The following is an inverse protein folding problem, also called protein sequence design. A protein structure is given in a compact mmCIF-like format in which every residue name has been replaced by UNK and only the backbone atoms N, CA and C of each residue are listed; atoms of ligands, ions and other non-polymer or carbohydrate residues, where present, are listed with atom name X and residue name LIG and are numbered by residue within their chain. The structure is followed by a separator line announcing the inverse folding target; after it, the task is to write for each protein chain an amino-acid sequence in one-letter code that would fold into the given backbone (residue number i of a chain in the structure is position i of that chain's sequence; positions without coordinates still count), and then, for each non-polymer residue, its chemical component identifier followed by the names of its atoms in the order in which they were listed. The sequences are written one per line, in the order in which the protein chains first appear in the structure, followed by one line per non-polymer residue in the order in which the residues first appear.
data_IF_372528439814
#
_entry.id   IF_372528439814
#
_cell.length_a   1.000
_cell.length_b   1.000
_cell.length_c   1.000
_cell.angle_alpha   90.00
_cell.angle_beta   90.00
_cell.angle_gamma   90.00
#
_symmetry.space_group_name_H-M   'P 1'
#
loop_
_entity.id
_entity.type
_entity.pdbx_description
1 polymer ?
#
# COMPACT_ATOMS: atom_id res chain seq x y z
N UNK A 1 14.01 -7.57 15.02
CA UNK A 1 14.75 -7.93 14.17
C UNK A 1 14.17 -5.71 13.40
N UNK A 2 15.94 -5.33 13.60
CA UNK A 2 15.53 -3.60 13.32
C UNK A 2 16.76 -3.36 12.07
N UNK A 3 16.58 -2.78 11.53
CA UNK A 3 17.26 -1.76 10.68
C UNK A 3 18.01 -0.42 11.18
N UNK A 4 17.85 0.01 12.42
CA UNK A 4 18.41 0.75 12.83
C UNK A 4 19.10 0.48 14.66
N UNK A 5 20.37 -0.75 14.44
CA UNK A 5 20.81 -0.82 15.63
C UNK A 5 21.01 0.11 16.94
N UNK A 6 21.27 1.46 16.41
CA UNK A 6 21.67 2.12 17.78
C UNK A 6 20.06 1.99 18.57
N UNK A 7 19.60 2.40 18.03
CA UNK A 7 17.99 2.69 18.79
C UNK A 7 17.62 1.26 19.48
N UNK A 8 17.71 0.35 18.70
CA UNK A 8 17.46 -1.23 18.98
C UNK A 8 18.41 -1.68 20.65
N UNK A 9 19.63 -1.20 20.69
CA UNK A 9 20.76 -1.27 21.92
C UNK A 9 20.39 -0.08 22.64
N UNK A 10 19.82 0.95 21.89
CA UNK A 10 19.30 2.22 23.73
C UNK A 10 18.39 1.67 24.29
N UNK A 11 17.57 1.24 24.15
CA UNK A 11 16.12 0.22 24.38
C UNK A 11 15.85 -1.05 25.22
N UNK A 12 17.60 -1.51 25.06
CA UNK A 12 17.43 -2.60 26.18
C UNK A 12 16.69 -3.75 25.60
N UNK A 13 16.93 -4.00 24.25
CA UNK A 13 16.46 -5.55 24.06
C UNK A 13 16.82 -6.41 24.36
N UNK A 14 16.03 -7.45 24.93
CA UNK A 14 16.97 -8.56 25.57
C UNK A 14 17.95 -9.73 24.37
N UNK A 15 17.09 -9.87 23.07
CA UNK A 15 17.98 -10.35 21.79
C UNK A 15 17.58 -9.41 20.64
N UNK A 16 18.65 -9.38 19.95
CA UNK A 16 18.40 -8.24 18.64
C UNK A 16 19.26 -8.74 17.31
N UNK A 17 18.38 -8.44 15.88
CA UNK A 17 19.36 -8.56 14.76
C UNK A 17 18.69 -7.68 13.88
N UNK A 18 20.20 -7.26 12.96
CA UNK A 18 19.82 -6.08 12.76
C UNK A 18 20.79 -6.23 11.21
N UNK A 19 19.85 -5.82 9.75
CA UNK A 19 19.89 -6.21 9.08
C UNK A 19 20.10 -4.66 8.06
N UNK A 20 21.03 -4.55 7.30
CA UNK A 20 21.71 -3.55 6.55
C UNK A 20 20.70 -2.87 4.87
N UNK A 21 19.22 -2.93 5.65
CA UNK A 21 17.93 -2.77 4.65
C UNK A 21 17.57 -1.26 4.71
N UNK A 22 16.48 -0.69 3.83
CA UNK A 22 15.77 0.36 3.84
C UNK A 22 14.93 -0.04 5.19
N UNK A 23 14.53 1.01 5.60
CA UNK A 23 13.28 1.15 6.87
C UNK A 23 11.98 0.74 5.98
N UNK A 24 10.52 -0.61 6.81
CA UNK A 24 9.88 -0.94 6.02
C UNK A 24 9.96 -2.32 5.40
N UNK A 25 11.63 -2.78 4.84
CA UNK A 25 11.62 -3.95 4.43
C UNK A 25 12.61 -5.01 5.14
N UNK A 26 12.52 -4.77 6.65
CA UNK A 26 13.12 -5.64 7.27
C UNK A 26 13.12 -7.16 7.10
N UNK A 27 12.28 -7.72 6.04
CA UNK A 27 11.91 -9.27 6.14
C UNK A 27 12.72 -9.33 4.13
N UNK A 28 13.09 -8.73 3.44
CA UNK A 28 13.13 -8.59 2.23
C UNK A 28 12.22 -8.23 0.99
N UNK A 29 12.56 -8.30 -0.23
CA UNK A 29 12.17 -7.65 -1.17
C UNK A 29 10.63 -8.18 -1.09
N UNK A 30 9.38 -7.31 -2.00
CA UNK A 30 8.27 -7.67 -2.18
C UNK A 30 8.58 -8.73 -3.40
N UNK A 31 7.60 -10.11 -3.10
CA UNK A 31 7.59 -11.56 -4.07
C UNK A 31 8.78 -12.21 -4.30
N UNK A 32 9.76 -12.10 -3.11
CA UNK A 32 10.94 -12.93 -3.51
C UNK A 32 10.73 -14.21 -1.76
N UNK A 33 10.07 -14.79 -2.09
CA UNK A 33 9.86 -15.77 -0.82
C UNK A 33 10.51 -16.55 -0.87
N UNK A 34 11.83 -16.77 -0.93
CA UNK A 34 12.95 -17.84 -0.63
C UNK A 34 13.78 -16.64 -0.17
N UNK A 35 13.93 -15.18 -0.63
CA UNK A 35 14.43 -14.46 0.26
C UNK A 35 14.32 -14.43 1.64
N UNK A 36 13.15 -13.89 2.00
CA UNK A 36 12.65 -13.57 3.03
C UNK A 36 12.35 -14.68 3.82
N UNK A 37 12.64 -16.11 3.21
CA UNK A 37 11.93 -17.18 4.33
C UNK A 37 13.78 -17.51 4.79
N UNK A 38 14.74 -17.07 3.62
CA UNK A 38 16.56 -17.42 4.75
C UNK A 38 16.49 -16.28 5.89
N UNK A 39 15.99 -14.94 5.22
CA UNK A 39 15.89 -14.24 6.62
C UNK A 39 15.37 -14.30 7.76
N UNK A 40 14.29 -14.76 7.67
CA UNK A 40 13.43 -15.28 8.98
C UNK A 40 13.93 -16.81 9.65
N UNK A 41 14.26 -17.35 9.03
CA UNK A 41 15.01 -18.82 9.59
C UNK A 41 16.21 -18.32 10.07
N UNK A 42 17.22 -17.49 9.32
CA UNK A 42 18.43 -16.83 10.48
C UNK A 42 18.05 -15.93 11.30
N UNK A 43 16.92 -15.39 11.23
CA UNK A 43 16.41 -14.61 12.49
C UNK A 43 15.80 -15.36 13.95
N UNK A 44 15.05 -16.97 13.25
CA UNK A 44 14.83 -17.73 14.06
C UNK A 44 15.77 -18.52 14.98
N UNK A 45 17.42 -19.11 14.03
CA UNK A 45 18.23 -19.73 14.73
C UNK A 45 18.93 -18.53 15.58
N UNK A 46 18.66 -17.47 15.43
CA UNK A 46 19.58 -15.89 15.98
C UNK A 46 19.09 -16.12 17.40
N UNK A 47 17.67 -16.07 17.48
CA UNK A 47 17.39 -16.36 18.76
C UNK A 47 17.58 -17.26 19.74
N UNK A 48 18.10 -18.37 19.08
CA UNK A 48 18.41 -19.74 19.96
C UNK A 48 20.02 -19.47 20.18
N UNK A 49 21.09 -19.23 18.67
CA UNK A 49 22.26 -18.77 19.15
C UNK A 49 23.10 -17.67 19.75
N UNK A 50 21.92 -16.63 20.57
CA UNK A 50 22.11 -15.57 21.32
C UNK A 50 21.59 -16.10 22.59
N UNK A 51 23.31 -16.19 23.66
CA UNK A 51 23.50 -16.95 24.47
C UNK A 51 23.62 -15.70 25.87
N UNK A 52 23.31 -14.88 25.31
CA UNK A 52 23.55 -13.62 26.44
C UNK A 52 22.54 -12.29 26.21
N UNK A 53 21.53 -11.74 27.19
CA UNK A 53 20.77 -10.54 27.20
C UNK A 53 21.44 -9.32 26.49
N UNK A 54 20.52 -8.29 25.90
CA UNK A 54 21.40 -6.92 25.47
C UNK A 54 22.43 -7.54 23.88
N UNK A 55 22.45 -8.35 23.21
CA UNK A 55 23.01 -8.74 22.27
C UNK A 55 22.64 -8.79 21.37
N UNK A 56 23.35 -7.95 20.21
CA UNK A 56 22.61 -7.59 18.64
C UNK A 56 23.99 -7.78 17.55
N UNK A 57 23.42 -8.90 16.92
CA UNK A 57 24.05 -9.36 15.71
C UNK A 57 23.42 -9.02 14.29
N UNK A 58 24.79 -8.29 13.64
CA UNK A 58 24.44 -8.39 12.21
C UNK A 58 24.42 -9.47 11.43
N UNK A 59 23.02 -9.53 10.97
CA UNK A 59 22.88 -10.69 9.25
C UNK A 59 23.77 -10.48 8.31
N UNK A 60 24.10 -11.59 7.62
CA UNK A 60 24.85 -10.93 6.46
C UNK A 60 24.05 -10.94 5.29
N UNK A 61 23.56 -10.85 5.17
CA UNK A 61 22.56 -10.36 4.20
C UNK A 61 22.22 -8.54 3.66
N UNK A 62 22.64 -8.11 2.65
CA UNK A 62 22.15 -7.14 1.88
C UNK A 62 21.26 -6.50 1.09
N UNK A 63 20.67 -5.14 0.99
CA UNK A 63 19.92 -5.29 0.33
C UNK A 63 20.16 -5.10 -1.14
N UNK A 64 19.13 -5.63 -1.74
CA UNK A 64 19.84 -6.00 -3.44
C UNK A 64 20.90 -6.59 -3.91
N UNK A 65 21.85 -7.37 -2.66
CA UNK A 65 22.49 -8.17 -3.02
C UNK A 65 22.36 -9.68 -2.17
N UNK A 66 21.42 -10.08 -2.54
CA UNK A 66 21.04 -11.79 -1.96
C UNK A 66 22.23 -12.51 -2.42
N UNK A 67 22.35 -13.61 -1.86
CA UNK A 67 23.25 -14.65 -1.92
C UNK A 67 22.43 -15.55 -3.02
N UNK A 68 20.89 -15.66 -3.20
CA UNK A 68 19.92 -15.70 -4.07
C UNK A 68 19.58 -14.64 -5.01
N UNK A 69 19.30 -15.37 -6.26
CA UNK A 69 18.68 -14.35 -7.31
C UNK A 69 17.58 -15.45 -7.45
N UNK A 70 16.20 -14.56 -7.27
CA UNK A 70 15.02 -15.19 -7.28
C UNK A 70 14.38 -13.99 -8.12
N UNK A 71 13.47 -14.27 -9.68
CA UNK A 71 12.00 -13.59 -9.74
C UNK A 71 11.26 -12.88 -9.04
N UNK A 72 10.98 -11.75 -8.93
CA UNK A 72 9.29 -11.79 -8.19
C UNK A 72 8.41 -12.68 -8.02
N UNK A 73 7.95 -13.31 -7.37
CA UNK A 73 6.53 -14.19 -7.72
C UNK A 73 5.39 -12.91 -7.12
N UNK A 74 4.88 -13.03 -7.72
CA UNK A 74 3.26 -11.98 -7.43
C UNK A 74 2.14 -12.80 -7.69
N UNK A 75 1.89 -13.28 -7.06
CA UNK A 75 0.37 -14.40 -7.18
C UNK A 75 -0.62 -13.36 -7.73
N UNK A 76 -1.07 -12.19 -7.47
CA UNK A 76 -2.28 -11.68 -7.48
C UNK A 76 -2.94 -12.05 -7.04
N UNK A 77 -3.18 -12.69 -6.08
CA UNK A 77 -4.52 -13.61 -5.20
C UNK A 77 -4.19 -13.16 -3.97
N UNK A 78 -4.87 -12.12 -3.35
CA UNK A 78 -4.75 -12.04 -2.04
C UNK A 78 -5.98 -12.96 -1.47
N UNK A 79 -5.52 -13.88 -0.72
CA UNK A 79 -6.43 -15.46 -0.07
C UNK A 79 -7.44 -14.97 1.23
N UNK A 80 -7.60 -13.53 1.18
CA UNK A 80 -8.06 -12.82 2.52
C UNK A 80 -9.91 -13.47 2.52
N UNK A 81 -11.03 -12.92 3.03
CA UNK A 81 -12.45 -13.19 3.10
C UNK A 81 -12.68 -12.23 1.95
N UNK A 82 -12.96 -12.74 0.89
CA UNK A 82 -13.58 -12.50 -0.35
C UNK A 82 -15.15 -12.16 -0.49
N UNK A 83 -15.51 -11.35 -0.03
CA UNK A 83 -17.22 -10.93 -0.89
C UNK A 83 -17.15 -10.05 -2.34
N UNK A 84 -17.98 -11.24 -3.08
CA UNK A 84 -17.81 -11.09 -4.53
C UNK A 84 -18.69 -9.63 -4.63
N UNK A 85 -19.72 -9.26 -3.88
CA UNK A 85 -20.02 -8.10 -3.84
C UNK A 85 -19.04 -6.64 -3.65
N UNK A 86 -18.11 -6.97 -2.64
CA UNK A 86 -16.95 -6.23 -2.44
C UNK A 86 -15.83 -5.57 -3.38
N UNK A 87 -15.12 -7.10 -4.16
CA UNK A 87 -14.59 -6.88 -5.55
C UNK A 87 -15.40 -6.12 -6.27
N UNK A 88 -16.69 -6.06 -6.66
CA UNK A 88 -17.19 -5.36 -7.72
C UNK A 88 -17.97 -3.97 -7.68
N UNK A 89 -18.09 -3.81 -6.00
CA UNK A 89 -17.78 -2.61 -5.70
C UNK A 89 -16.72 -2.01 -5.76
N UNK A 90 -15.52 -1.87 -5.30
CA UNK A 90 -13.99 -1.29 -5.18
C UNK A 90 -13.51 -1.49 -7.00
N UNK A 91 -13.87 -2.43 -7.65
CA UNK A 91 -13.93 -2.30 -9.19
C UNK A 91 -15.04 -1.05 -9.82
N UNK A 92 -15.70 -0.89 -9.25
CA UNK A 92 -16.74 0.07 -9.77
C UNK A 92 -16.40 1.20 -9.14
N UNK A 93 -16.13 1.21 -7.71
CA UNK A 93 -15.21 2.95 -7.64
C UNK A 93 -13.83 3.16 -8.48
N UNK A 94 -13.06 2.31 -8.91
CA UNK A 94 -12.61 2.81 -9.46
C UNK A 94 -12.46 2.94 -10.77
N UNK A 95 -13.58 2.55 -11.55
CA UNK A 95 -14.15 2.68 -12.98
C UNK A 95 -14.83 4.18 -12.57
N UNK A 96 -15.48 4.37 -11.73
CA UNK A 96 -16.25 6.17 -11.16
C UNK A 96 -15.51 6.91 -11.36
N UNK A 97 -13.81 6.50 -10.65
CA UNK A 97 -12.83 7.29 -10.81
C UNK A 97 -12.03 7.55 -11.76
N UNK A 98 -12.21 6.91 -12.98
CA UNK A 98 -11.62 7.00 -14.13
C UNK A 98 -12.56 8.03 -14.75
N UNK A 99 -13.62 7.09 -14.67
CA UNK A 99 -14.59 8.44 -16.01
C UNK A 99 -14.63 9.58 -15.42
N UNK A 100 -14.67 9.83 -14.38
CA UNK A 100 -14.79 11.17 -13.46
C UNK A 100 -13.76 11.99 -13.79
N UNK A 101 -11.87 11.81 -13.84
CA UNK A 101 -10.97 11.87 -14.59
C UNK A 101 -11.00 11.94 -16.00
N UNK A 102 -11.38 11.19 -16.77
CA UNK A 102 -11.70 11.68 -18.12
C UNK A 102 -12.50 12.87 -18.66
N UNK A 103 -13.98 13.30 -17.52
CA UNK A 103 -14.82 13.85 -18.04
C UNK A 103 -13.85 14.86 -17.51
N UNK A 104 -12.89 15.10 -16.32
CA UNK A 104 -12.50 16.19 -16.06
C UNK A 104 -11.54 16.73 -16.92
N UNK A 105 -10.86 16.26 -17.71
CA UNK A 105 -9.79 16.43 -18.72
C UNK A 105 -10.69 16.98 -19.97
N UNK A 106 -11.84 16.42 -20.62
CA UNK A 106 -12.82 16.86 -21.38
C UNK A 106 -13.13 18.39 -21.00
N UNK A 107 -13.48 18.77 -20.03
CA UNK A 107 -13.55 19.88 -19.33
C UNK A 107 -12.96 21.08 -19.52
N UNK A 108 -11.53 20.45 -18.70
CA UNK A 108 -10.66 21.51 -19.21
C UNK A 108 -10.27 21.73 -20.26
N UNK A 109 -10.20 20.89 -21.60
CA UNK A 109 -9.88 20.94 -23.06
C UNK A 109 -10.79 22.12 -23.64
N UNK A 110 -12.28 22.20 -22.97
CA UNK A 110 -12.99 22.73 -23.57
C UNK A 110 -13.45 23.93 -22.71
N UNK A 111 -12.49 24.61 -22.11
CA UNK A 111 -12.42 25.44 -21.14
C UNK A 111 -11.34 26.52 -22.27
N UNK A 112 -10.01 26.13 -22.03
CA UNK A 112 -8.97 26.11 -22.67
C UNK A 112 -9.00 26.50 -24.75
N UNK A 113 -10.44 25.74 -25.26
CA UNK A 113 -10.90 26.04 -26.45
C UNK A 113 -11.42 27.12 -26.57
N UNK A 114 -12.39 27.77 -25.59
CA UNK A 114 -13.24 29.20 -25.05
C UNK A 114 -12.65 30.10 -25.17
N UNK A 115 -11.35 29.87 -24.25
CA UNK A 115 -10.18 30.85 -23.91
C UNK A 115 -9.58 30.89 -24.73
N UNK A 116 -8.85 30.60 -25.92
CA UNK A 116 -8.95 30.57 -27.60
C UNK A 116 -9.49 31.17 -28.15
N UNK A 117 -10.83 31.40 -27.96
CA UNK A 117 -11.78 31.35 -28.93
C UNK A 117 -11.75 32.72 -29.34
N UNK A 118 -11.72 33.60 -31.09
CA UNK A 118 -11.68 34.75 -31.07
C UNK A 118 -13.12 35.38 -30.82
N UNK A 119 -14.01 34.41 -30.53
CA UNK A 119 -15.27 35.17 -30.40
C UNK A 119 -16.20 34.31 -28.60
N UNK A 120 -15.43 34.82 -27.34
CA UNK A 120 -15.44 34.29 -26.55
C UNK A 120 -17.53 33.89 -25.67
N UNK A 121 -17.68 33.58 -25.55
CA UNK A 121 -18.86 33.24 -24.40
C UNK A 121 -18.73 34.11 -23.23
N UNK A 122 -19.23 35.09 -23.08
CA UNK A 122 -18.91 35.47 -21.40
C UNK A 122 -19.51 34.68 -20.53
N UNK A 123 -18.52 34.64 -19.76
CA UNK A 123 -19.14 34.12 -18.23
C UNK A 123 -18.64 32.66 -18.63
N UNK A 124 -18.74 31.78 -20.04
CA UNK A 124 -19.09 30.75 -20.08
C UNK A 124 -17.39 29.67 -19.15
N UNK A 125 -16.46 30.85 -20.14
CA UNK A 125 -14.80 29.80 -19.03
C UNK A 125 -14.89 30.15 -17.54
N UNK A 126 -15.69 30.79 -16.58
CA UNK A 126 -16.07 31.14 -15.49
C UNK A 126 -16.64 29.86 -15.04
N UNK A 127 -17.38 29.61 -15.86
CA UNK A 127 -18.77 28.64 -15.38
C UNK A 127 -18.01 27.21 -15.37
N UNK A 128 -17.19 26.83 -16.54
CA UNK A 128 -16.42 25.77 -17.04
C UNK A 128 -15.57 25.47 -15.62
N UNK A 129 -14.67 26.44 -15.15
CA UNK A 129 -13.85 26.31 -14.46
C UNK A 129 -14.58 25.73 -12.59
N UNK A 130 -15.67 26.46 -12.57
CA UNK A 130 -16.33 25.87 -11.47
C UNK A 130 -16.76 24.47 -11.35
N UNK A 131 -17.45 24.04 -12.69
CA UNK A 131 -17.65 22.53 -13.20
C UNK A 131 -16.03 21.74 -12.90
N UNK A 132 -15.29 22.24 -13.32
CA UNK A 132 -13.83 21.26 -13.39
C UNK A 132 -13.45 21.16 -11.75
N UNK A 133 -13.93 22.61 -10.92
CA UNK A 133 -13.18 21.87 -9.48
C UNK A 133 -14.53 21.57 -8.96
N UNK A 134 -15.92 21.08 -9.04
CA UNK A 134 -16.95 20.37 -8.49
C UNK A 134 -16.30 18.87 -9.01
N UNK A 135 -15.71 18.61 -10.20
CA UNK A 135 -15.71 17.04 -10.52
C UNK A 135 -14.06 16.89 -9.82
N UNK A 136 -13.55 17.56 -9.70
CA UNK A 136 -12.15 17.28 -8.60
C UNK A 136 -12.35 17.18 -7.98
N UNK A 137 -13.40 17.92 -6.58
CA UNK A 137 -14.11 17.27 -5.26
C UNK A 137 -14.87 16.33 -5.77
N UNK A 138 -15.06 15.82 -6.27
CA UNK A 138 -16.31 14.20 -6.50
C UNK A 138 -15.27 13.07 -6.73
N UNK A 139 -14.08 13.48 -7.11
CA UNK A 139 -12.85 12.79 -7.91
C UNK A 139 -12.29 12.33 -6.23
N UNK A 140 -11.80 13.82 -5.39
CA UNK A 140 -11.72 13.44 -3.94
C UNK A 140 -11.99 12.61 -3.05
N UNK A 141 -13.74 12.31 -3.30
CA UNK A 141 -14.54 11.93 -2.25
C UNK A 141 -14.51 10.35 -2.61
N UNK A 142 -14.82 10.16 -4.11
CA UNK A 142 -15.05 8.70 -4.53
C UNK A 142 -13.68 8.17 -4.40
N UNK A 143 -12.48 8.66 -4.13
CA UNK A 143 -10.90 7.95 -4.61
C UNK A 143 -10.46 8.25 -3.09
N UNK A 144 -11.05 8.74 -1.95
CA UNK A 144 -10.54 8.58 -0.51
C UNK A 144 -11.92 7.80 0.42
N UNK A 145 -12.69 9.50 0.85
CA UNK A 145 -13.47 9.10 1.88
C UNK A 145 -14.39 7.81 1.13
N UNK A 146 -14.93 7.91 0.14
CA UNK A 146 -15.55 6.37 -0.02
C UNK A 146 -15.14 5.04 -0.11
N UNK A 147 -13.62 5.54 -0.76
CA UNK A 147 -12.93 4.12 -1.12
C UNK A 147 -12.58 3.52 0.57
N UNK A 148 -11.82 4.33 1.56
CA UNK A 148 -11.66 4.10 2.79
C UNK A 148 -13.07 3.88 3.85
N UNK A 149 -13.95 4.24 3.67
CA UNK A 149 -15.20 3.81 4.18
C UNK A 149 -15.90 2.55 3.81
N UNK A 150 -15.34 2.22 2.73
CA UNK A 150 -15.59 1.31 1.81
C UNK A 150 -14.96 -0.61 2.58
N UNK A 151 -13.61 0.02 2.33
CA UNK A 151 -12.59 -0.25 2.82
C UNK A 151 -12.44 -1.12 4.66
N UNK A 152 -12.88 -0.54 5.24
CA UNK A 152 -13.39 -0.43 6.65
C UNK A 152 -14.79 -0.95 6.64
N UNK A 153 -15.12 -0.99 5.74
CA UNK A 153 -16.74 -2.05 6.10
C UNK A 153 -15.78 -3.73 5.76
N UNK A 154 -15.56 -3.60 5.06
CA UNK A 154 -15.07 -4.70 4.26
C UNK A 154 -14.03 -5.52 4.87
N UNK A 155 -13.05 -4.98 5.70
CA UNK A 155 -12.18 -5.13 6.33
C UNK A 155 -12.52 -5.31 8.08
N UNK A 156 -13.32 -5.30 8.33
CA UNK A 156 -14.39 -5.05 9.39
C UNK A 156 -15.09 -7.03 9.22
N UNK A 157 -15.53 -7.01 7.93
CA UNK A 157 -16.72 -8.47 8.01
C UNK A 157 -15.92 -9.31 7.93
N UNK A 158 -14.75 -9.65 7.07
CA UNK A 158 -13.26 -10.55 6.86
C UNK A 158 -12.85 -10.62 8.55
N UNK A 159 -12.68 -9.59 9.21
CA UNK A 159 -11.92 -10.08 10.52
C UNK A 159 -13.20 -10.96 11.28
N UNK A 160 -14.67 -10.61 11.27
CA UNK A 160 -15.44 -10.87 11.89
C UNK A 160 -16.00 -12.39 11.26
N UNK A 161 -15.81 -12.84 10.02
CA UNK A 161 -15.55 -14.11 9.52
C UNK A 161 -14.46 -15.33 10.01
N UNK A 162 -13.69 -14.18 9.88
CA UNK A 162 -11.99 -15.15 10.44
C UNK A 162 -12.63 -15.24 11.99
N UNK A 163 -13.29 -14.63 12.89
CA UNK A 163 -13.31 -14.86 14.04
C UNK A 163 -14.24 -16.53 14.12
N UNK A 164 -15.31 -16.07 13.47
CA UNK A 164 -16.68 -16.77 13.43
C UNK A 164 -16.04 -18.50 12.99
N UNK A 165 -15.22 -18.41 12.19
CA UNK A 165 -14.34 -19.39 11.62
C UNK A 165 -13.54 -20.09 12.60
N UNK A 166 -13.11 -19.88 13.57
CA UNK A 166 -11.98 -20.04 14.41
C UNK A 166 -10.92 -20.17 13.83
N UNK A 167 -10.37 -19.26 12.88
CA UNK A 167 -8.92 -19.12 12.42
C UNK A 167 -8.45 -17.78 12.92
N UNK A 168 -8.78 -17.48 13.92
CA UNK A 168 -8.32 -15.93 14.80
C UNK A 168 -9.28 -16.37 16.15
N UNK A 169 -7.92 -16.80 16.74
CA UNK A 169 -8.19 -16.62 18.26
C UNK A 169 -7.55 -15.05 18.79
#
# INVERSE_FOLDING_TARGET
MSVQPHITATVGVPRGIFLRYPAGNQVGEAGKPIQQRAILTAALESAYSIESPGTVIELPFRWRRFPTEEEPVFQGKSSGPRHRQAEVIGETLDTMVRQAREYKSWLEGRRSQEEASATPILGLSGALRAQVERVDQLIEVLDTSTLDQYREVVNSIATLELRASGKFV
#
